data_IF_488125844554
#
_entry.id   IF_488125844554
#
_cell.length_a   1.000
_cell.length_b   1.000
_cell.length_c   1.000
_cell.angle_alpha   90.00
_cell.angle_beta   90.00
_cell.angle_gamma   90.00
#
_symmetry.space_group_name_H-M   'P 1'
#
loop_
_entity.id
_entity.type
_entity.pdbx_description
1 polymer ?
#
# COMPACT_ATOMS: atom_id res chain seq x y z
N UNK A 1 35.80 17.19 25.92
CA UNK A 1 35.82 15.43 25.88
C UNK A 1 34.23 14.89 24.98
N UNK A 2 34.90 14.12 24.35
CA UNK A 2 34.31 13.74 23.15
C UNK A 2 32.54 13.20 23.74
N UNK A 3 31.60 13.36 23.91
CA UNK A 3 30.32 12.45 24.17
C UNK A 3 29.94 11.46 22.97
N UNK A 4 30.45 10.23 23.65
CA UNK A 4 30.71 9.42 22.52
C UNK A 4 28.95 8.78 22.37
N UNK A 5 28.89 9.43 20.72
CA UNK A 5 27.75 9.19 20.45
C UNK A 5 27.11 7.36 20.54
N UNK A 6 25.91 7.22 20.95
CA UNK A 6 25.69 5.92 21.27
C UNK A 6 25.40 5.54 19.34
N UNK A 7 26.04 4.37 19.17
CA UNK A 7 25.54 3.72 17.82
C UNK A 7 24.58 3.40 17.72
N UNK A 8 23.79 3.94 17.42
CA UNK A 8 22.03 3.47 17.37
C UNK A 8 21.85 1.82 16.58
N UNK A 9 21.56 0.58 17.60
CA UNK A 9 21.07 -0.43 16.99
C UNK A 9 19.91 0.54 16.60
N UNK A 10 19.22 -0.22 15.51
CA UNK A 10 17.78 0.04 14.94
C UNK A 10 17.13 -0.19 16.03
N UNK A 11 16.66 0.89 16.27
CA UNK A 11 15.42 0.73 17.21
C UNK A 11 14.15 0.01 16.66
N UNK A 12 13.43 -0.53 17.55
CA UNK A 12 12.27 -0.99 16.98
C UNK A 12 11.24 -0.24 16.47
N UNK A 13 11.43 1.09 16.23
CA UNK A 13 10.74 2.54 15.52
C UNK A 13 11.22 2.44 14.08
N UNK A 14 12.67 2.28 13.75
CA UNK A 14 13.18 1.88 12.37
C UNK A 14 12.74 1.20 11.88
N UNK A 15 12.35 -0.24 12.48
CA UNK A 15 11.91 -1.21 11.71
C UNK A 15 10.40 -0.90 11.37
N UNK A 16 9.52 -0.18 12.16
CA UNK A 16 8.53 0.03 12.13
C UNK A 16 7.84 1.08 10.77
N UNK A 17 8.87 1.42 11.16
CA UNK A 17 8.83 2.80 9.82
C UNK A 17 8.78 2.42 8.53
N UNK A 18 10.17 1.53 8.66
CA UNK A 18 10.57 1.32 7.58
C UNK A 18 9.03 0.47 6.45
N UNK A 19 8.73 -0.53 7.66
CA UNK A 19 7.48 -1.70 7.14
C UNK A 19 6.35 -0.49 6.77
N UNK A 20 6.27 0.69 7.17
CA UNK A 20 4.99 1.80 7.39
C UNK A 20 5.21 2.36 5.74
N UNK A 21 6.63 2.51 5.87
CA UNK A 21 7.09 3.23 4.51
C UNK A 21 7.00 2.19 3.30
N UNK A 22 6.94 0.69 3.55
CA UNK A 22 6.82 -0.19 2.28
C UNK A 22 5.20 -0.49 2.37
N UNK A 23 4.86 -0.54 3.21
CA UNK A 23 3.27 -0.19 3.05
C UNK A 23 2.39 0.95 1.96
N UNK A 24 2.93 2.08 2.33
CA UNK A 24 2.82 3.36 1.70
C UNK A 24 3.17 3.14 -0.08
N UNK A 25 4.35 2.58 -0.32
CA UNK A 25 5.03 2.64 -1.56
C UNK A 25 4.43 1.82 -2.83
N UNK A 26 3.76 0.42 -1.52
CA UNK A 26 2.50 -0.50 -2.28
C UNK A 26 1.19 0.24 -3.01
N UNK A 27 0.68 1.05 -1.78
CA UNK A 27 -0.51 1.91 -2.41
C UNK A 27 -0.43 2.99 -3.21
N UNK A 28 0.95 3.56 -3.27
CA UNK A 28 1.16 4.36 -4.20
C UNK A 28 1.64 3.62 -5.84
N UNK A 29 2.19 2.76 -5.82
CA UNK A 29 2.28 2.13 -7.01
C UNK A 29 1.42 1.00 -7.35
N UNK A 30 0.36 1.07 -7.08
CA UNK A 30 -0.68 0.57 -7.59
C UNK A 30 -2.02 2.07 -7.56
N UNK A 31 -1.86 2.64 -7.21
CA UNK A 31 -2.37 3.84 -7.31
C UNK A 31 -1.89 4.44 -8.28
N UNK A 32 -0.49 4.28 -8.97
CA UNK A 32 -0.34 4.97 -10.49
C UNK A 32 -1.08 3.98 -11.22
N UNK A 33 -0.35 2.63 -10.58
CA UNK A 33 -0.95 1.34 -12.06
C UNK A 33 -2.15 1.76 -12.35
N UNK A 34 -3.35 1.89 -11.25
CA UNK A 34 -4.78 2.26 -11.92
C UNK A 34 -5.12 3.90 -12.52
N UNK A 35 -4.20 4.56 -12.31
CA UNK A 35 -4.25 6.22 -12.96
C UNK A 35 -3.85 6.11 -14.45
N UNK A 36 -2.53 5.47 -14.58
CA UNK A 36 -1.84 5.01 -15.61
C UNK A 36 -2.22 3.88 -16.88
N UNK A 37 -2.17 2.99 -16.50
CA UNK A 37 -2.39 1.66 -17.20
C UNK A 37 -3.97 1.32 -17.85
N UNK A 38 -5.09 2.08 -17.38
CA UNK A 38 -6.11 2.27 -17.96
C UNK A 38 -6.18 3.02 -19.54
N UNK A 39 -5.79 4.20 -19.08
CA UNK A 39 -5.58 5.24 -20.09
C UNK A 39 -4.64 4.60 -21.33
N UNK A 40 -3.47 4.02 -20.58
CA UNK A 40 -2.30 4.00 -22.00
C UNK A 40 -3.08 2.75 -22.95
N UNK A 41 -3.91 1.52 -22.18
CA UNK A 41 -3.68 0.72 -23.10
C UNK A 41 -5.55 0.47 -23.32
N UNK A 42 -6.24 1.61 -23.63
CA UNK A 42 -7.60 1.93 -23.71
C UNK A 42 -8.43 1.19 -25.05
N UNK A 43 -7.30 1.14 -25.80
CA UNK A 43 -7.99 0.11 -27.48
C UNK A 43 -8.34 -1.24 -26.97
N UNK A 44 -7.41 -2.10 -26.29
CA UNK A 44 -6.89 -3.45 -25.81
C UNK A 44 -8.03 -3.31 -24.69
N UNK A 45 -7.99 -2.66 -23.82
CA UNK A 45 -9.10 -2.51 -22.74
C UNK A 45 -10.70 -2.79 -23.06
N UNK A 46 -11.03 -1.99 -23.61
CA UNK A 46 -12.15 -1.39 -24.47
C UNK A 46 -12.64 -2.95 -25.69
N UNK A 47 -11.98 -3.54 -25.97
CA UNK A 47 -11.90 -4.80 -26.81
C UNK A 47 -12.62 -6.31 -25.98
N UNK A 48 -12.82 -5.83 -24.47
CA UNK A 48 -12.95 -6.36 -23.48
C UNK A 48 -14.52 -5.66 -22.81
N UNK A 49 -15.05 -6.65 -22.84
CA UNK A 49 -16.41 -5.85 -22.08
C UNK A 49 -17.54 -7.17 -20.84
N UNK A 50 -17.35 -6.33 -19.62
CA UNK A 50 -17.39 -6.70 -18.58
C UNK A 50 -18.84 -5.91 -18.29
N UNK A 51 -19.92 -6.67 -17.89
CA UNK A 51 -20.91 -6.47 -17.58
C UNK A 51 -22.14 -5.53 -18.59
N UNK A 52 -21.48 -5.93 -19.81
CA UNK A 52 -22.15 -4.71 -20.96
C UNK A 52 -21.25 -3.41 -21.15
N UNK A 53 -20.43 -3.14 -20.60
CA UNK A 53 -19.86 -2.18 -20.73
C UNK A 53 -17.88 -2.36 -21.12
N UNK A 54 -17.42 -1.68 -22.03
CA UNK A 54 -16.07 -1.69 -22.24
C UNK A 54 -15.18 -1.28 -20.95
N UNK A 55 -13.88 -2.61 -20.56
CA UNK A 55 -13.64 -3.00 -18.91
C UNK A 55 -12.77 -1.34 -18.88
N UNK A 56 -12.22 -0.38 -19.85
CA UNK A 56 -11.40 0.62 -19.31
C UNK A 56 -12.67 1.56 -18.89
N UNK A 57 -13.58 1.88 -18.99
CA UNK A 57 -14.71 2.81 -18.98
C UNK A 57 -15.28 2.03 -17.67
N UNK A 58 -15.01 0.67 -17.55
CA UNK A 58 -15.61 0.00 -16.22
C UNK A 58 -14.36 0.30 -14.82
N UNK A 59 -13.23 0.60 -15.51
CA UNK A 59 -12.12 1.00 -14.50
C UNK A 59 -12.10 2.23 -13.98
N UNK A 60 -12.27 3.40 -15.11
CA UNK A 60 -12.59 4.62 -14.42
C UNK A 60 -14.08 5.06 -13.73
N UNK A 61 -14.65 3.84 -13.76
CA UNK A 61 -16.20 4.41 -12.97
C UNK A 61 -16.21 3.44 -11.77
N UNK A 62 -16.22 2.69 -11.45
CA UNK A 62 -15.87 1.08 -10.18
C UNK A 62 -15.24 0.64 -10.21
N UNK A 63 -14.33 0.04 -11.11
CA UNK A 63 -12.66 -1.05 -10.75
C UNK A 63 -11.87 -0.27 -10.00
N UNK A 64 -11.52 1.02 -10.13
CA UNK A 64 -11.01 2.20 -9.35
C UNK A 64 -11.12 1.92 -8.17
N UNK A 65 -12.25 1.98 -7.16
CA UNK A 65 -13.02 2.09 -6.28
C UNK A 65 -12.83 0.67 -5.95
N UNK A 66 -12.94 -0.04 -6.25
CA UNK A 66 -13.07 -1.62 -5.90
C UNK A 66 -11.90 -2.19 -5.92
N UNK A 67 -10.94 -1.55 -6.40
CA UNK A 67 -9.12 -2.07 -5.82
C UNK A 67 -8.97 -0.85 -5.00
N UNK A 68 -9.37 -0.06 -4.87
CA UNK A 68 -9.01 1.27 -3.35
C UNK A 68 -9.71 0.72 -2.06
N UNK A 69 -10.66 -0.22 -1.73
CA UNK A 69 -11.40 -0.83 -0.84
C UNK A 69 -10.64 -2.09 -0.55
N UNK A 70 -9.89 -3.00 -1.59
CA UNK A 70 -9.27 -4.22 -1.55
C UNK A 70 -7.71 -3.79 -0.81
N UNK A 71 -7.20 -2.84 -1.30
CA UNK A 71 -5.82 -1.58 -0.73
C UNK A 71 -6.00 -1.75 0.40
N UNK A 72 -7.08 -0.94 0.93
CA UNK A 72 -7.43 -0.82 2.51
C UNK A 72 -7.30 -1.63 3.19
N UNK A 73 -8.51 -3.01 3.07
CA UNK A 73 -8.27 -3.93 3.50
C UNK A 73 -7.19 -4.69 3.57
N UNK A 74 -6.24 -4.71 2.69
CA UNK A 74 -5.19 -5.18 2.76
C UNK A 74 -3.94 -4.95 3.74
N UNK A 75 -3.93 -3.34 3.47
CA UNK A 75 -3.28 -2.39 4.13
C UNK A 75 -3.90 -2.60 5.56
N UNK A 76 -5.18 -2.72 6.26
CA UNK A 76 -5.48 -2.87 7.59
C UNK A 76 -4.97 -4.45 8.08
N UNK A 77 -4.70 -5.11 6.98
CA UNK A 77 -4.54 -6.59 7.49
C UNK A 77 -2.80 -6.69 7.88
N UNK A 78 -2.12 -6.24 6.91
CA UNK A 78 -0.97 -6.04 7.07
C UNK A 78 -0.36 -5.27 7.77
N UNK A 79 -0.92 -4.21 8.65
CA UNK A 79 -0.86 -3.38 9.91
C UNK A 79 -1.39 -4.20 10.91
N UNK A 80 -2.23 -4.79 11.13
CA UNK A 80 -2.35 -5.98 12.47
C UNK A 80 -1.12 -6.67 12.80
N UNK A 81 -0.48 -7.55 11.35
CA UNK A 81 0.23 -8.68 11.46
C UNK A 81 1.24 -7.55 11.85
N UNK A 82 1.34 -6.56 11.72
CA UNK A 82 2.97 -5.56 11.86
C UNK A 82 2.82 -5.68 13.37
N UNK A 83 1.73 -4.98 14.08
CA UNK A 83 1.25 -4.44 15.21
C UNK A 83 1.35 -6.08 15.84
N UNK A 84 0.60 -6.99 15.84
CA UNK A 84 1.10 -8.19 16.23
C UNK A 84 2.49 -8.88 16.70
N UNK A 85 3.88 -8.61 15.69
CA UNK A 85 4.76 -8.51 15.60
C UNK A 85 5.84 -7.80 16.76
N UNK A 86 4.86 -6.46 16.77
CA UNK A 86 5.87 -5.73 17.60
C UNK A 86 4.68 -4.88 19.09
N UNK A 87 3.96 -5.29 19.04
CA UNK A 87 3.27 -4.94 20.06
C UNK A 87 3.34 -6.03 20.79
N UNK A 88 4.01 -6.85 21.03
CA UNK A 88 4.53 -7.02 23.08
C UNK A 88 5.60 -6.18 23.31
N UNK A 89 4.91 -5.63 23.79
CA UNK A 89 6.35 -4.98 24.99
C UNK A 89 7.35 -4.14 24.96
N UNK A 90 6.79 -2.69 25.03
CA UNK A 90 7.50 -1.13 25.46
C UNK A 90 6.65 -0.39 26.07
N UNK A 91 5.70 -0.80 26.38
CA UNK A 91 4.75 -0.16 27.46
C UNK A 91 4.90 -0.64 28.83
N UNK A 92 6.53 0.15 29.06
CA UNK A 92 6.34 0.27 30.53
C UNK A 92 7.91 0.60 31.28
N UNK A 93 8.16 1.67 31.48
CA UNK A 93 9.04 2.06 31.76
C UNK A 93 8.81 2.16 33.64
#
# INVERSE_FOLDING_TARGET
MSAKNPTHAPSKLDTYWKANLRLISILLVIWAAVAFIPPLFIDQFNSIVIAGFPLGYYMGSQGSLIVFVVLIFYYAARMNKLDQQHGMRDQDK
#
